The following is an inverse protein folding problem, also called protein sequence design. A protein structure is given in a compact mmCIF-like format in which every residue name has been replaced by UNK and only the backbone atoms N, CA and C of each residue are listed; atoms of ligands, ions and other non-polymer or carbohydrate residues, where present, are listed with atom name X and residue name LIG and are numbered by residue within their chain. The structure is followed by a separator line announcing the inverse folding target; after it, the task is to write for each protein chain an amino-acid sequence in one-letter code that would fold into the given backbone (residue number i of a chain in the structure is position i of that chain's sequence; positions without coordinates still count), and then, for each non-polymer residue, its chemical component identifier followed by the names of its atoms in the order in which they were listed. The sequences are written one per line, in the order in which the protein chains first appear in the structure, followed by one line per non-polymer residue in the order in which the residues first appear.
data_IF_136610997974
#
_entry.id   IF_136610997974
#
_cell.length_a   1.000
_cell.length_b   1.000
_cell.length_c   1.000
_cell.angle_alpha   90.00
_cell.angle_beta   90.00
_cell.angle_gamma   90.00
#
_symmetry.space_group_name_H-M   'P 1'
#
loop_
_entity.id
_entity.type
_entity.pdbx_description
1 polymer ?
#
# COMPACT_ATOMS: atom_id res chain seq x y z
N UNK A 1 -36.83 -4.02 61.40
CA UNK A 1 -36.73 -2.71 60.22
C UNK A 1 -35.77 -3.14 59.15
N UNK A 2 -34.48 -3.58 59.44
CA UNK A 2 -33.61 -4.02 58.94
C UNK A 2 -33.72 -4.77 58.00
N UNK A 3 -34.49 -5.55 58.16
CA UNK A 3 -34.37 -6.73 56.82
C UNK A 3 -35.28 -6.07 55.73
N UNK A 4 -36.43 -5.46 55.80
CA UNK A 4 -37.39 -4.63 54.55
C UNK A 4 -36.20 -4.04 53.84
N UNK A 5 -35.42 -3.29 53.97
CA UNK A 5 -34.31 -2.45 52.92
C UNK A 5 -33.44 -2.99 52.30
N UNK A 6 -33.15 -4.37 52.67
CA UNK A 6 -32.68 -5.02 51.59
C UNK A 6 -33.07 -5.68 51.09
N UNK A 7 -34.81 -6.01 50.74
CA UNK A 7 -35.53 -7.03 49.60
C UNK A 7 -35.96 -5.25 48.80
N UNK A 8 -36.02 -4.31 49.22
CA UNK A 8 -36.27 -3.04 48.06
C UNK A 8 -34.93 -2.88 47.44
N UNK A 9 -33.63 -2.83 47.52
CA UNK A 9 -32.43 -2.92 47.15
C UNK A 9 -32.66 -4.18 45.69
N UNK A 10 -33.19 -5.41 45.71
CA UNK A 10 -32.78 -6.04 45.18
C UNK A 10 -33.63 -6.07 43.95
N UNK A 11 -34.75 -5.47 44.36
CA UNK A 11 -35.94 -5.44 43.20
C UNK A 11 -35.46 -4.23 42.05
N UNK A 12 -34.68 -2.65 42.50
CA UNK A 12 -34.19 -2.07 41.39
C UNK A 12 -33.41 -2.58 40.39
N UNK A 13 -32.41 -3.69 40.96
CA UNK A 13 -31.54 -4.20 40.10
C UNK A 13 -32.07 -5.22 39.00
N UNK A 14 -33.36 -5.41 38.93
CA UNK A 14 -34.37 -5.63 37.76
C UNK A 14 -34.84 -5.65 36.79
N UNK A 15 -34.78 -3.59 36.45
CA UNK A 15 -36.19 -3.45 35.48
C UNK A 15 -35.35 -2.64 34.59
N UNK A 16 -34.22 -2.10 34.49
CA UNK A 16 -33.46 -1.76 33.26
C UNK A 16 -32.85 -2.81 32.87
N UNK A 17 -32.65 -3.45 32.15
CA UNK A 17 -32.03 -4.38 30.93
C UNK A 17 -31.10 -3.48 30.14
N UNK A 18 -29.86 -3.13 30.86
CA UNK A 18 -28.55 -2.48 30.17
C UNK A 18 -27.93 -2.94 28.78
N UNK A 19 -28.92 -2.37 27.71
CA UNK A 19 -28.52 -2.66 26.72
C UNK A 19 -27.54 -1.73 26.07
N UNK A 20 -26.71 -2.56 26.48
CA UNK A 20 -24.99 -2.36 25.69
C UNK A 20 -25.35 -2.10 24.19
N UNK A 21 -25.70 -0.73 24.09
CA UNK A 21 -25.63 -0.24 22.37
C UNK A 21 -24.22 -0.92 22.01
N UNK A 22 -24.39 -1.28 20.95
CA UNK A 22 -23.48 -2.55 20.31
C UNK A 22 -23.02 -1.26 19.31
N UNK A 23 -21.22 -1.15 19.93
CA UNK A 23 -20.58 0.08 19.11
C UNK A 23 -20.51 -0.44 17.45
N UNK A 24 -21.07 -0.03 16.98
CA UNK A 24 -20.76 -0.34 15.46
C UNK A 24 -19.50 0.35 14.96
N UNK A 25 -18.64 -0.60 14.37
CA UNK A 25 -16.78 -0.17 14.43
C UNK A 25 -17.24 -0.28 12.56
N UNK A 26 -16.17 1.34 12.42
CA UNK A 26 -15.57 1.61 10.86
C UNK A 26 -14.96 0.79 10.32
N UNK A 27 -14.86 -0.13 9.30
CA UNK A 27 -14.44 -0.98 8.83
C UNK A 27 -14.16 0.18 7.31
N UNK A 28 -12.31 0.23 7.17
CA UNK A 28 -11.77 0.87 5.93
C UNK A 28 -11.11 -0.31 4.82
N UNK A 29 -11.23 -1.54 5.27
CA UNK A 29 -10.33 -2.71 4.77
C UNK A 29 -10.13 -3.34 5.17
N UNK A 30 -9.40 -4.53 4.88
CA UNK A 30 -8.83 -6.01 5.36
C UNK A 30 -7.13 -6.08 5.40
N UNK A 31 -6.99 -7.07 6.59
CA UNK A 31 -5.60 -7.22 6.75
C UNK A 31 -5.26 -8.82 5.80
N UNK A 32 -4.14 -8.97 5.24
CA UNK A 32 -3.71 -10.05 4.52
C UNK A 32 -2.21 -10.53 5.13
N UNK A 33 -1.56 -11.55 4.66
CA UNK A 33 -0.36 -11.77 5.00
C UNK A 33 -0.21 -12.80 4.12
N UNK A 34 0.88 -13.14 2.93
CA UNK A 34 1.29 -14.01 2.15
C UNK A 34 2.89 -14.37 2.57
N UNK A 35 3.14 -15.68 2.42
CA UNK A 35 4.69 -15.90 2.18
C UNK A 35 4.99 -16.05 0.63
N UNK A 36 6.37 -15.08 0.76
CA UNK A 36 6.73 -14.66 -0.26
C UNK A 36 7.97 -15.95 -0.13
N UNK A 37 8.03 -16.60 -1.70
CA UNK A 37 9.12 -17.39 -2.12
C UNK A 37 10.34 -16.63 -2.52
N UNK A 38 9.85 -15.52 -3.08
CA UNK A 38 11.38 -14.83 -3.92
C UNK A 38 11.76 -13.82 -3.17
N UNK A 39 10.86 -13.62 -2.00
CA UNK A 39 11.67 -12.68 -0.90
C UNK A 39 11.98 -14.13 0.35
N UNK A 40 11.59 -14.92 0.36
CA UNK A 40 11.64 -15.98 1.25
C UNK A 40 11.37 -15.36 2.60
N UNK A 41 10.18 -14.64 3.36
CA UNK A 41 9.70 -13.58 4.46
C UNK A 41 8.23 -13.80 4.13
N UNK A 42 7.44 -13.63 5.11
CA UNK A 42 6.11 -12.66 5.22
C UNK A 42 5.96 -11.39 5.02
N UNK A 43 4.98 -11.38 4.35
CA UNK A 43 4.51 -10.11 3.34
C UNK A 43 3.21 -9.93 3.57
N UNK A 44 2.95 -8.50 4.27
CA UNK A 44 1.83 -8.30 4.87
C UNK A 44 1.26 -6.94 3.46
N UNK A 45 0.11 -7.05 3.56
CA UNK A 45 -0.46 -6.53 3.02
C UNK A 45 -1.94 -6.15 2.84
N UNK A 46 -2.62 -4.49 2.99
CA UNK A 46 -4.23 -4.10 3.31
C UNK A 46 -4.88 -3.92 2.36
N UNK A 47 -6.01 -4.68 2.04
CA UNK A 47 -6.84 -4.19 1.06
C UNK A 47 -8.19 -3.55 1.41
N UNK A 48 -8.05 -2.40 0.52
CA UNK A 48 -9.73 -1.56 0.61
C UNK A 48 -10.22 -1.80 -0.96
N UNK A 49 -11.32 -2.29 -1.03
CA UNK A 49 -12.68 -2.32 -2.04
C UNK A 49 -13.43 -1.43 -1.47
N UNK A 50 -13.87 -0.61 -3.54
CA UNK A 50 -14.84 0.06 -3.21
C UNK A 50 -16.41 -0.03 -2.84
N UNK A 51 -17.18 0.46 -2.33
CA UNK A 51 -18.46 -0.19 -1.98
C UNK A 51 -19.25 0.11 -3.48
N UNK A 52 -19.71 -1.29 -3.98
CA UNK A 52 -20.63 -1.55 -4.58
C UNK A 52 -21.93 -1.21 -4.52
N UNK A 53 -22.63 -0.14 -5.20
CA UNK A 53 -24.39 0.34 -5.22
C UNK A 53 -24.84 -0.93 -5.53
N UNK A 54 -26.17 -0.95 -5.04
CA UNK A 54 -27.36 -1.61 -5.30
C UNK A 54 -27.25 -0.69 -7.03
N UNK A 55 -27.46 -2.44 -7.51
CA UNK A 55 -27.66 -2.56 -9.35
C UNK A 55 -26.05 -2.41 -9.80
N UNK A 56 -24.79 -2.32 -9.35
CA UNK A 56 -23.79 -2.30 -10.05
C UNK A 56 -23.04 -3.81 -9.57
N UNK A 57 -23.76 -4.90 -9.81
CA UNK A 57 -23.14 -6.11 -9.48
C UNK A 57 -22.18 -6.39 -10.66
N UNK A 58 -21.10 -7.21 -9.93
CA UNK A 58 -20.54 -7.56 -11.29
C UNK A 58 -19.53 -6.37 -11.73
N UNK A 59 -19.08 -5.43 -11.20
CA UNK A 59 -18.25 -3.91 -11.88
C UNK A 59 -16.75 -4.57 -11.05
N UNK A 60 -16.10 -4.61 -11.88
CA UNK A 60 -14.40 -4.23 -11.62
C UNK A 60 -13.74 -3.04 -11.82
N UNK A 61 -12.92 -3.40 -11.18
CA UNK A 61 -12.35 -1.77 -10.47
C UNK A 61 -10.74 -1.94 -10.70
N UNK A 62 -10.20 -1.41 -11.23
CA UNK A 62 -8.59 -1.06 -11.14
C UNK A 62 -7.75 -0.57 -10.03
N UNK A 63 -6.65 -1.21 -9.70
CA UNK A 63 -6.11 -1.69 -8.34
C UNK A 63 -4.75 -0.66 -8.20
N UNK A 64 -4.74 0.19 -7.26
CA UNK A 64 -3.55 1.26 -6.87
C UNK A 64 -2.96 0.39 -6.31
N UNK A 65 -1.91 -0.18 -6.43
CA UNK A 65 -0.62 -1.04 -5.46
C UNK A 65 0.58 0.42 -4.71
N UNK A 66 -0.58 0.78 -3.36
CA UNK A 66 0.84 1.62 -2.35
C UNK A 66 1.92 1.19 -1.76
N UNK A 67 2.96 1.27 -2.30
CA UNK A 67 3.98 1.67 -1.17
C UNK A 67 3.82 2.17 0.34
N UNK A 68 4.70 1.92 0.87
CA UNK A 68 4.12 2.39 1.85
C UNK A 68 3.01 2.34 2.61
N UNK A 69 2.56 0.93 2.54
CA UNK A 69 0.69 0.94 2.74
C UNK A 69 0.52 1.57 4.44
N UNK A 70 1.06 0.83 4.90
CA UNK A 70 1.21 1.34 6.72
C UNK A 70 1.00 2.65 6.91
N UNK A 71 1.60 3.55 6.27
CA UNK A 71 1.72 4.64 6.55
C UNK A 71 0.49 6.30 5.70
N UNK A 72 0.06 4.77 4.90
CA UNK A 72 -0.24 6.00 3.86
C UNK A 72 -1.85 5.36 3.81
N UNK A 73 -2.58 4.33 3.89
CA UNK A 73 -3.07 3.30 3.53
C UNK A 73 -4.84 4.32 3.80
N UNK A 74 -4.69 4.80 5.19
CA UNK A 74 -5.82 5.56 5.91
C UNK A 74 -6.27 6.65 4.77
N UNK A 75 -5.01 7.99 4.47
CA UNK A 75 -5.27 8.89 4.00
C UNK A 75 -5.63 8.76 2.58
N UNK A 76 -5.14 7.51 1.69
CA UNK A 76 -5.06 7.46 0.23
C UNK A 76 -6.34 6.59 0.57
N UNK A 77 -7.12 5.57 1.06
CA UNK A 77 -8.61 5.72 0.68
C UNK A 77 -9.00 6.26 1.00
N UNK A 78 -9.28 7.35 1.97
CA UNK A 78 -9.65 8.86 1.96
C UNK A 78 -10.53 9.50 1.18
N UNK A 79 -9.00 9.61 0.49
CA UNK A 79 -8.82 10.65 -0.98
C UNK A 79 -9.82 9.88 -2.03
N UNK A 80 -9.19 8.60 -2.53
CA UNK A 80 -10.17 7.79 -3.08
C UNK A 80 -11.40 7.75 -3.52
N UNK A 81 -12.30 7.83 -1.63
CA UNK A 81 -13.44 7.64 -1.53
C UNK A 81 -13.83 9.24 -1.62
N UNK A 82 -13.25 10.06 -1.67
CA UNK A 82 -13.91 11.33 -1.38
C UNK A 82 -14.16 11.87 -3.23
N UNK A 83 -12.92 11.52 -3.97
CA UNK A 83 -12.80 11.51 -5.13
C UNK A 83 -13.52 11.10 -6.08
N UNK A 84 -13.37 9.63 -5.86
CA UNK A 84 -14.62 8.92 -6.82
C UNK A 84 -16.32 8.94 -6.66
N UNK A 85 -16.50 10.07 -5.31
CA UNK A 85 -17.86 9.78 -5.06
C UNK A 85 -18.15 11.70 -5.49
N UNK A 86 -17.19 12.15 -6.24
CA UNK A 86 -17.82 13.72 -6.25
C UNK A 86 -17.83 13.62 -7.72
N UNK A 87 -19.10 14.70 -7.98
CA UNK A 87 -19.68 14.64 -9.83
C UNK A 87 -18.96 15.42 -10.16
N UNK A 88 -17.79 16.31 -9.62
CA UNK A 88 -16.58 17.25 -10.48
C UNK A 88 -15.58 16.71 -10.36
N UNK A 89 -15.21 15.32 -10.05
CA UNK A 89 -13.99 14.85 -10.01
C UNK A 89 -14.28 12.93 -11.13
N UNK A 90 -13.06 13.03 -11.73
CA UNK A 90 -12.80 12.19 -13.27
C UNK A 90 -12.42 10.63 -12.43
N UNK A 91 -11.74 10.62 -10.94
CA UNK A 91 -11.53 9.55 -10.29
C UNK A 91 -12.80 8.85 -10.17
N UNK A 92 -11.82 7.39 -11.23
CA UNK A 92 -12.86 6.13 -10.99
C UNK A 92 -12.60 5.31 -9.72
N UNK A 93 -13.84 4.97 -8.95
CA UNK A 93 -13.54 3.78 -7.76
C UNK A 93 -12.67 2.80 -8.21
N UNK A 94 -11.52 2.94 -7.31
CA UNK A 94 -10.04 1.99 -7.30
C UNK A 94 -10.17 1.51 -6.00
N UNK A 95 -9.65 -0.27 -6.27
CA UNK A 95 -8.76 -0.95 -5.65
C UNK A 95 -7.89 -0.65 -4.21
N UNK A 96 -7.48 -0.37 -3.27
CA UNK A 96 -6.37 -0.18 -2.63
C UNK A 96 -5.69 -0.93 -2.06
N UNK A 97 -4.28 -1.46 -2.68
CA UNK A 97 -3.39 -2.78 -1.93
C UNK A 97 -2.76 -1.82 -1.31
N UNK A 98 -2.18 -1.76 0.10
CA UNK A 98 -1.22 -1.07 0.94
C UNK A 98 -0.15 -2.60 1.27
N UNK A 99 0.88 -2.20 0.33
CA UNK A 99 2.17 -3.33 0.77
C UNK A 99 3.00 -2.61 1.97
N UNK A 100 3.01 -3.82 2.81
CA UNK A 100 4.15 -3.14 3.66
C UNK A 100 5.30 -3.67 4.15
N UNK A 101 5.93 -2.79 4.77
CA UNK A 101 7.73 -3.04 4.40
C UNK A 101 8.02 -4.25 5.91
N UNK A 102 8.69 -4.60 5.25
CA UNK A 102 9.50 -5.80 6.11
C UNK A 102 11.00 -5.23 6.18
N UNK A 103 11.45 -4.93 4.93
CA UNK A 103 12.94 -3.81 4.87
C UNK A 103 13.11 -2.98 4.16
N UNK A 104 12.47 -1.83 3.82
CA UNK A 104 11.92 -0.98 3.23
C UNK A 104 13.65 -0.63 2.35
N UNK A 105 14.45 -0.08 3.20
CA UNK A 105 15.90 0.21 2.30
C UNK A 105 16.10 -0.91 1.29
N UNK A 106 16.53 -2.30 1.75
CA UNK A 106 16.32 -3.38 0.73
C UNK A 106 15.34 -3.02 -0.67
N UNK A 107 13.95 -2.91 -0.46
CA UNK A 107 13.22 -3.95 -1.01
C UNK A 107 13.15 -2.34 -2.15
N UNK A 108 13.17 -1.02 -1.79
CA UNK A 108 12.89 0.20 -2.49
C UNK A 108 14.61 0.83 -3.44
N UNK A 109 15.49 0.01 -3.01
CA UNK A 109 16.48 0.47 -3.71
C UNK A 109 17.76 -0.45 -4.45
N UNK A 110 17.84 0.17 -5.84
CA UNK A 110 18.41 -0.52 -7.03
C UNK A 110 19.93 -1.17 -6.70
N UNK A 111 20.53 -0.59 -5.70
CA UNK A 111 22.18 -0.79 -5.61
C UNK A 111 22.17 -1.13 -3.95
N UNK A 112 23.15 -1.85 -3.87
CA UNK A 112 23.68 -1.86 -2.12
C UNK A 112 24.62 -0.62 -1.86
N UNK A 113 24.22 0.15 -1.41
CA UNK A 113 25.34 1.34 -0.98
C UNK A 113 25.51 1.88 0.52
N UNK A 114 26.57 2.12 0.87
CA UNK A 114 26.89 3.34 2.13
C UNK A 114 26.55 4.97 1.65
N UNK A 115 26.09 5.03 0.55
CA UNK A 115 25.96 6.85 0.29
C UNK A 115 25.21 7.17 0.99
N UNK A 116 25.70 8.69 1.46
CA UNK A 116 24.67 9.31 2.08
C UNK A 116 23.97 10.25 1.11
N UNK A 117 22.76 10.47 1.48
CA UNK A 117 22.46 12.43 0.80
C UNK A 117 23.03 12.69 0.23
N UNK A 118 24.06 13.57 0.84
CA UNK A 118 25.09 14.55 0.12
C UNK A 118 26.44 13.54 -0.29
N UNK A 119 26.00 12.40 -1.29
CA UNK A 119 27.08 11.87 -1.84
C UNK A 119 28.32 10.94 -0.91
N UNK A 120 28.77 11.29 0.33
CA UNK A 120 29.51 11.08 1.49
C UNK A 120 29.64 9.63 1.66
N UNK A 121 30.70 9.20 2.36
CA UNK A 121 30.50 7.47 2.84
C UNK A 121 31.91 8.23 4.24
N UNK A 122 30.87 7.79 5.31
CA UNK A 122 31.91 7.98 6.24
C UNK A 122 32.56 6.64 6.35
N UNK A 123 33.65 6.76 7.35
CA UNK A 123 34.18 5.60 8.44
C UNK A 123 33.10 4.66 9.16
N UNK A 124 32.94 3.34 8.82
CA UNK A 124 31.36 2.12 9.34
C UNK A 124 30.29 2.74 8.66
N UNK A 125 30.00 3.22 7.64
CA UNK A 125 28.68 3.17 7.30
C UNK A 125 28.69 1.91 6.87
N UNK A 126 27.29 1.01 7.01
CA UNK A 126 27.23 0.02 5.98
C UNK A 126 26.70 -0.05 4.99
N UNK A 127 26.66 -0.79 3.72
CA UNK A 127 26.12 -0.86 2.85
C UNK A 127 24.87 -1.63 3.11
N UNK A 128 23.93 -0.84 2.58
CA UNK A 128 22.20 -1.34 2.24
C UNK A 128 21.52 -1.21 1.36
N UNK A 129 20.51 -1.92 0.73
CA UNK A 129 20.17 -1.91 -0.53
C UNK A 129 19.68 -2.90 -1.38
N UNK A 130 19.58 -2.87 -2.47
CA UNK A 130 20.43 -3.55 -3.64
C UNK A 130 18.95 -4.52 -3.72
N UNK A 131 17.78 -4.75 -3.37
CA UNK A 131 17.10 -5.72 -3.45
C UNK A 131 15.98 -5.31 -3.89
N UNK A 132 15.57 -4.05 -4.79
CA UNK A 132 14.53 -3.66 -5.63
C UNK A 132 14.47 -4.84 -7.04
N UNK A 133 15.22 -5.27 -7.63
CA UNK A 133 14.38 -6.51 -8.51
C UNK A 133 13.75 -7.50 -8.19
N UNK A 134 14.27 -8.05 -6.63
CA UNK A 134 13.48 -9.31 -6.01
C UNK A 134 12.47 -9.00 -5.53
N UNK A 135 12.17 -7.48 -5.05
CA UNK A 135 10.74 -6.82 -4.90
C UNK A 135 10.20 -6.78 -5.45
N UNK A 136 10.53 -6.07 -7.20
CA UNK A 136 9.53 -6.41 -8.06
C UNK A 136 9.08 -7.48 -8.71
N UNK A 137 9.65 -8.30 -8.28
CA UNK A 137 9.47 -9.94 -9.03
C UNK A 137 8.16 -10.54 -7.60
N UNK A 138 8.31 -10.43 -6.15
CA UNK A 138 7.20 -9.92 -5.61
C UNK A 138 6.23 -9.22 -6.13
N UNK A 139 5.94 -8.20 -6.45
CA UNK A 139 4.75 -7.62 -6.38
C UNK A 139 3.86 -8.18 -7.50
N UNK A 140 5.02 -8.56 -8.83
CA UNK A 140 4.21 -9.16 -9.76
C UNK A 140 3.94 -10.66 -9.99
N UNK A 141 4.80 -11.57 -9.86
CA UNK A 141 4.96 -12.72 -9.92
C UNK A 141 4.22 -13.50 -8.73
N UNK A 142 3.65 -12.43 -7.19
CA UNK A 142 3.12 -13.28 -6.02
C UNK A 142 2.08 -12.47 -5.72
N UNK A 143 2.37 -10.83 -5.54
CA UNK A 143 1.47 -9.92 -5.34
C UNK A 143 0.53 -9.80 -5.57
N UNK A 144 0.35 -9.80 -6.94
CA UNK A 144 -0.42 -8.94 -7.74
C UNK A 144 -1.51 -10.08 -8.69
N UNK A 145 -0.88 -11.48 -8.36
CA UNK A 145 -1.31 -12.74 -8.60
C UNK A 145 -2.67 -12.99 -7.21
N UNK A 146 -1.94 -13.03 -5.66
CA UNK A 146 -2.88 -13.24 -5.14
C UNK A 146 -4.03 -11.90 -4.78
N UNK A 147 -3.74 -10.56 -5.29
CA UNK A 147 -4.94 -9.92 -4.86
C UNK A 147 -5.98 -10.38 -6.16
N UNK A 148 -5.44 -10.10 -7.17
CA UNK A 148 -6.26 -10.39 -8.52
C UNK A 148 -7.44 -11.92 -8.52
N UNK A 149 -6.84 -12.74 -7.42
CA UNK A 149 -8.11 -13.72 -7.38
C UNK A 149 -9.01 -13.34 -6.38
N UNK A 150 -8.61 -11.87 -5.08
CA UNK A 150 -9.48 -12.11 -4.63
C UNK A 150 -10.51 -11.11 -4.64
N UNK A 151 -10.03 -10.02 -5.63
CA UNK A 151 -10.80 -8.83 -5.53
C UNK A 151 -11.34 -8.73 -7.10
N UNK A 152 -12.65 -7.89 -7.35
CA UNK A 152 -13.01 -7.60 -8.48
C UNK A 152 -11.86 -6.73 -9.35
N UNK A 153 -10.69 -7.32 -10.27
CA UNK A 153 -9.99 -6.38 -10.45
C UNK A 153 -10.07 -6.15 -11.90
N UNK A 154 -9.90 -5.51 -12.81
CA UNK A 154 -10.44 -4.87 -14.33
C UNK A 154 -9.02 -4.71 -14.86
N UNK A 155 -7.71 -5.93 -14.21
CA UNK A 155 -6.46 -5.84 -15.13
C UNK A 155 -5.64 -4.53 -15.15
N UNK A 156 -6.50 -3.42 -15.24
CA UNK A 156 -5.61 -2.01 -14.54
C UNK A 156 -4.69 -1.49 -13.39
N UNK A 157 -3.65 -1.12 -13.31
CA UNK A 157 -2.90 -1.35 -12.27
C UNK A 157 -2.14 0.06 -12.48
N UNK A 158 -1.76 0.18 -11.00
CA UNK A 158 -0.81 1.51 -10.86
C UNK A 158 -0.02 1.05 -9.98
N UNK A 159 1.08 2.07 -9.79
CA UNK A 159 1.88 1.99 -8.61
C UNK A 159 2.39 3.20 -8.19
N UNK A 160 2.15 3.38 -7.10
CA UNK A 160 2.28 4.49 -5.81
C UNK A 160 3.49 4.59 -4.77
N UNK A 161 4.83 5.52 -5.18
CA UNK A 161 5.42 5.68 -3.87
C UNK A 161 6.10 6.58 -3.59
N UNK A 162 6.22 6.98 -2.35
CA UNK A 162 7.55 8.21 -1.77
C UNK A 162 8.41 8.23 -1.29
N UNK A 163 9.72 8.63 -1.98
CA UNK A 163 10.65 9.12 -1.25
C UNK A 163 11.86 7.62 -1.87
N UNK A 164 12.16 6.63 -1.09
CA UNK A 164 12.70 5.60 -1.48
C UNK A 164 11.53 4.39 -2.61
N UNK A 165 10.33 4.63 -1.78
CA UNK A 165 9.10 3.80 -3.02
C UNK A 165 8.91 4.78 -4.56
N UNK A 166 9.03 6.11 -3.80
CA UNK A 166 9.70 7.05 -5.68
C UNK A 166 10.41 6.38 -6.23
N UNK A 167 11.66 6.44 -5.50
CA UNK A 167 12.50 5.53 -6.26
C UNK A 167 12.63 4.56 -6.99
N UNK A 168 12.13 3.22 -6.60
CA UNK A 168 12.00 2.17 -6.77
C UNK A 168 10.26 2.42 -8.13
N UNK A 169 9.46 3.09 -7.68
CA UNK A 169 8.55 3.23 -8.82
C UNK A 169 9.02 3.67 -10.27
N UNK A 170 9.84 4.85 -10.24
CA UNK A 170 10.76 5.12 -11.36
C UNK A 170 11.55 3.97 -11.92
N UNK A 171 12.59 3.33 -11.01
CA UNK A 171 13.05 2.13 -11.07
C UNK A 171 12.55 1.34 -12.04
N UNK A 172 10.84 1.05 -11.17
CA UNK A 172 10.31 -0.01 -12.24
C UNK A 172 9.64 0.62 -13.94
N UNK A 173 9.33 1.60 -13.64
CA UNK A 173 8.79 2.14 -14.87
C UNK A 173 9.68 2.39 -16.31
N UNK A 174 11.30 2.65 -15.78
CA UNK A 174 12.50 2.39 -16.23
C UNK A 174 12.66 0.98 -16.42
N UNK A 175 12.45 -0.08 -16.24
CA UNK A 175 12.92 -1.60 -16.02
C UNK A 175 11.78 -2.00 -16.86
N UNK A 176 10.68 -2.22 -16.15
CA UNK A 176 9.85 -3.17 -16.59
C UNK A 176 8.24 -1.75 -16.67
N UNK A 177 8.72 -0.63 -17.68
CA UNK A 177 7.57 -0.26 -17.78
C UNK A 177 6.01 -0.93 -18.45
N UNK A 178 5.83 -2.22 -18.75
CA UNK A 178 4.51 -2.89 -18.97
C UNK A 178 3.94 -3.43 -17.80
N UNK A 179 4.80 -3.35 -16.72
CA UNK A 179 4.31 -3.71 -15.45
C UNK A 179 3.36 -3.14 -14.68
N UNK A 180 2.75 -1.92 -14.70
CA UNK A 180 1.66 -1.24 -14.80
C UNK A 180 1.56 -0.17 -15.41
N UNK A 181 0.19 -0.01 -15.86
CA UNK A 181 -0.41 1.25 -16.59
C UNK A 181 -0.48 2.56 -16.07
N UNK A 182 -0.14 2.87 -14.82
CA UNK A 182 0.62 4.03 -14.60
C UNK A 182 1.61 3.97 -13.53
N UNK A 183 2.21 4.95 -13.22
CA UNK A 183 3.49 5.19 -12.19
C UNK A 183 3.35 6.41 -11.69
N UNK A 184 3.11 6.24 -10.05
CA UNK A 184 3.49 7.91 -9.62
C UNK A 184 4.53 7.63 -8.40
N UNK A 185 5.30 8.76 -8.72
CA UNK A 185 6.53 8.81 -7.68
C UNK A 185 6.36 10.16 -6.98
N UNK A 186 6.22 9.94 -6.41
CA UNK A 186 6.16 11.34 -4.82
C UNK A 186 7.82 11.84 -4.22
N UNK A 187 8.09 12.75 -4.57
CA UNK A 187 9.56 12.85 -4.34
C UNK A 187 10.46 11.84 -4.36
N UNK A 188 10.73 11.31 -5.53
CA UNK A 188 11.64 10.02 -5.40
C UNK A 188 12.78 10.51 -5.06
N UNK A 189 13.66 9.26 -4.43
CA UNK A 189 15.15 9.89 -3.50
C UNK A 189 16.72 9.60 -4.75
N UNK A 190 16.29 10.42 -5.39
CA UNK A 190 17.01 10.12 -7.09
C UNK A 190 18.41 10.49 -6.89
N UNK A 191 18.87 10.95 -5.41
CA UNK A 191 20.11 11.08 -4.58
C UNK A 191 20.79 9.86 -4.27
N UNK A 192 20.21 8.63 -4.44
CA UNK A 192 20.59 7.03 -3.75
C UNK A 192 21.62 7.09 -4.98
N UNK A 193 22.80 6.50 -4.11
CA UNK A 193 24.02 6.26 -4.06
C UNK A 193 24.25 7.05 -5.08
N UNK A 194 24.55 8.34 -5.32
CA UNK A 194 25.17 9.15 -5.61
C UNK A 194 24.72 9.06 -7.25
N UNK A 195 23.31 9.44 -6.74
CA UNK A 195 22.56 9.48 -8.15
C UNK A 195 22.62 8.28 -9.17
N UNK A 196 22.33 7.30 -8.92
CA UNK A 196 23.15 6.11 -9.79
C UNK A 196 21.68 5.63 -10.73
N UNK A 197 20.34 6.39 -10.45
CA UNK A 197 19.67 6.13 -11.41
C UNK A 197 19.00 7.17 -12.13
N UNK A 198 19.86 8.05 -12.37
CA UNK A 198 19.96 8.75 -13.07
C UNK A 198 20.77 8.91 -14.22
N UNK A 199 22.09 8.35 -13.52
CA UNK A 199 23.51 8.38 -14.68
C UNK A 199 23.09 6.63 -15.45
N UNK A 200 21.69 5.95 -14.97
CA UNK A 200 21.31 5.09 -15.97
C UNK A 200 20.03 5.44 -16.66
N UNK A 201 19.15 6.03 -15.97
CA UNK A 201 18.12 6.81 -17.10
C UNK A 201 18.51 7.37 -17.74
N UNK A 202 19.01 8.34 -17.76
CA UNK A 202 20.32 9.26 -18.97
C UNK A 202 20.68 8.25 -19.91
N UNK A 203 21.22 6.83 -20.01
CA UNK A 203 21.67 6.21 -20.73
C UNK A 203 20.39 5.38 -21.80
N UNK A 204 19.31 5.28 -21.10
CA UNK A 204 18.26 3.95 -21.54
C UNK A 204 17.29 4.54 -21.98
N UNK A 205 16.85 6.40 -21.64
CA UNK A 205 15.68 7.27 -22.05
C UNK A 205 15.32 6.92 -23.44
N UNK A 206 16.40 7.10 -24.29
CA UNK A 206 16.55 6.64 -25.96
C UNK A 206 16.36 5.43 -26.35
N UNK A 207 16.13 4.21 -25.37
CA UNK A 207 16.29 2.98 -26.23
C UNK A 207 14.33 2.16 -25.30
N UNK A 208 13.72 2.73 -25.11
CA UNK A 208 12.75 2.55 -24.48
C UNK A 208 11.37 2.95 -24.66
N UNK A 209 10.48 2.43 -25.39
CA UNK A 209 8.70 2.71 -25.39
C UNK A 209 8.08 3.26 -24.34
N UNK A 210 7.79 4.37 -23.74
CA UNK A 210 7.36 4.42 -22.43
C UNK A 210 5.72 4.81 -23.19
N UNK A 211 5.35 4.86 -24.14
CA UNK A 211 3.57 5.27 -24.77
C UNK A 211 2.82 4.04 -24.68
#
# INVERSE_FOLDING_TARGET
MKILYIILFIQIGWIFPLSAQKQDSIYIGTRHTLFSEILNEERKYWIYVPETKAGEKGKAYPVLYLLDGDSFFHSVVGFTRFFSSSKTSNLPPCIVVAVLNTDRTRDFTPTCSAARRDGTICPYDKPAGGGAEQFHRFLIEELRLEVENKVPANGTNFLVGHSYAGLFTLQTLSNHPESFDSYIAIDPSLWWDRGVFLQQAAKNVYQKDFS
#
